data_IF_549214804123
#
_entry.id   IF_549214804123
#
_cell.length_a   1.000
_cell.length_b   1.000
_cell.length_c   1.000
_cell.angle_alpha   90.00
_cell.angle_beta   90.00
_cell.angle_gamma   90.00
#
_symmetry.space_group_name_H-M   'P 1'
#
loop_
_entity.id
_entity.type
_entity.pdbx_description
1 polymer ?
#
# COMPACT_ATOMS: atom_id res chain seq x y z
N UNK A 1 -0.59 -9.31 -22.48
CA UNK A 1 0.02 -8.11 -22.21
C UNK A 1 0.82 -8.16 -21.51
N UNK A 2 1.94 -7.82 -21.06
CA UNK A 2 3.09 -7.50 -19.74
C UNK A 2 3.37 -6.26 -19.01
N UNK A 3 3.17 -6.45 -17.79
CA UNK A 3 2.83 -5.27 -16.78
C UNK A 3 4.26 -5.61 -15.95
N UNK A 4 4.61 -4.49 -15.55
CA UNK A 4 6.39 -4.49 -14.41
C UNK A 4 5.59 -3.43 -13.89
N UNK A 5 5.79 -3.49 -12.26
CA UNK A 5 5.58 -2.58 -11.25
C UNK A 5 6.63 -2.82 -10.33
N UNK A 6 7.58 -1.62 -9.70
CA UNK A 6 8.47 -1.72 -8.40
C UNK A 6 7.97 -1.61 -7.46
N UNK A 7 8.65 -2.43 -6.67
CA UNK A 7 8.76 -2.35 -5.33
C UNK A 7 8.97 -1.10 -4.85
N UNK A 8 8.90 -0.92 -3.54
CA UNK A 8 9.46 0.66 -2.68
C UNK A 8 10.22 0.35 -1.80
N UNK A 9 11.18 1.54 -1.12
CA UNK A 9 11.60 1.88 -0.15
C UNK A 9 11.12 3.34 0.66
N UNK A 10 10.40 3.15 2.04
CA UNK A 10 10.20 4.11 2.66
C UNK A 10 11.57 4.92 3.49
N UNK A 11 11.78 6.54 2.79
CA UNK A 11 12.64 6.81 3.38
C UNK A 11 12.29 7.96 4.88
N UNK A 12 11.19 8.74 4.76
CA UNK A 12 10.86 9.20 5.65
C UNK A 12 9.68 9.24 6.14
N UNK A 13 8.76 8.86 7.01
CA UNK A 13 7.33 8.72 7.38
C UNK A 13 6.97 7.34 7.53
N UNK A 14 8.43 6.42 7.73
CA UNK A 14 7.22 5.02 8.09
C UNK A 14 6.63 5.43 9.45
N UNK A 15 5.41 4.40 9.07
CA UNK A 15 4.01 4.04 10.36
C UNK A 15 3.38 5.37 10.47
N UNK A 16 3.64 6.86 9.40
CA UNK A 16 2.49 7.24 9.95
C UNK A 16 1.63 8.09 9.07
N UNK A 17 1.75 7.20 7.66
CA UNK A 17 0.63 7.28 6.38
C UNK A 17 -0.88 7.07 6.61
N UNK A 18 -1.23 5.87 7.32
CA UNK A 18 -2.16 5.73 8.03
C UNK A 18 -3.03 6.41 9.54
N UNK A 19 -1.83 7.85 9.88
CA UNK A 19 -2.23 8.49 10.86
C UNK A 19 -2.78 9.92 10.05
N UNK A 20 -2.69 9.77 8.69
CA UNK A 20 -3.10 11.40 7.49
C UNK A 20 -1.85 11.72 7.71
N UNK A 21 -0.17 11.38 8.36
CA UNK A 21 0.47 12.24 8.13
C UNK A 21 1.83 11.61 6.65
N UNK A 22 2.15 12.65 6.16
CA UNK A 22 2.76 12.39 4.66
C UNK A 22 4.14 11.61 5.06
N UNK A 23 4.25 11.13 3.81
CA UNK A 23 5.67 10.31 3.72
C UNK A 23 6.44 10.16 2.60
N UNK A 24 7.81 10.47 2.51
CA UNK A 24 8.54 10.41 1.50
C UNK A 24 8.89 8.93 0.78
N UNK A 25 8.54 8.57 -0.44
CA UNK A 25 8.77 7.06 -0.58
C UNK A 25 9.41 6.89 -1.29
N UNK A 26 10.35 5.92 -2.13
CA UNK A 26 11.02 5.55 -3.58
C UNK A 26 10.64 4.68 -4.06
N UNK A 27 10.61 4.71 -5.07
CA UNK A 27 10.30 2.74 -6.24
C UNK A 27 11.91 2.37 -6.20
N UNK A 28 12.03 1.55 -5.69
CA UNK A 28 13.48 0.98 -6.36
C UNK A 28 13.67 -0.29 -7.54
N UNK A 29 14.83 -0.43 -8.05
CA UNK A 29 14.75 -1.17 -9.09
C UNK A 29 14.65 -3.08 -8.96
N UNK A 30 13.77 -3.01 -8.11
CA UNK A 30 13.01 -4.68 -8.50
C UNK A 30 11.78 -4.63 -8.46
N UNK A 31 11.66 -5.37 -9.16
CA UNK A 31 10.34 -5.63 -9.88
C UNK A 31 9.35 -6.74 -9.39
N UNK A 32 8.39 -5.99 -9.68
CA UNK A 32 7.00 -7.66 -9.94
C UNK A 32 6.81 -7.23 -11.51
N UNK A 33 6.53 -8.23 -12.17
CA UNK A 33 6.05 -8.80 -13.18
C UNK A 33 5.16 -9.50 -13.47
N UNK A 34 3.31 -8.67 -14.39
CA UNK A 34 2.35 -9.98 -14.27
C UNK A 34 2.29 -10.10 -16.19
N UNK A 35 2.06 -11.14 -16.33
CA UNK A 35 1.81 -11.29 -17.97
C UNK A 35 0.72 -11.73 -17.79
N UNK A 36 -0.20 -12.30 -19.13
CA UNK A 36 -1.50 -12.70 -18.89
C UNK A 36 -2.19 -12.54 -20.47
N UNK A 37 -3.45 -13.66 -20.76
CA UNK A 37 -4.21 -13.36 -21.64
C UNK A 37 -5.55 -13.85 -21.25
N UNK A 38 -6.86 -13.47 -21.85
CA UNK A 38 -8.13 -13.71 -21.94
C UNK A 38 -8.32 -15.33 -22.31
N UNK A 39 -9.19 -15.46 -21.02
CA UNK A 39 -9.39 -17.33 -21.49
C UNK A 39 -10.97 -17.05 -22.14
N UNK A 40 -11.56 -18.41 -22.72
CA UNK A 40 -12.86 -18.50 -23.24
C UNK A 40 -13.97 -19.03 -21.88
N UNK A 41 -13.67 -19.26 -20.51
CA UNK A 41 -14.34 -19.61 -19.68
C UNK A 41 -14.23 -18.36 -18.72
N UNK A 42 -15.09 -18.51 -17.12
CA UNK A 42 -15.26 -17.77 -16.60
C UNK A 42 -14.27 -17.73 -15.30
N UNK A 43 -12.78 -18.48 -15.64
CA UNK A 43 -11.84 -19.13 -14.48
C UNK A 43 -10.74 -17.88 -14.51
N UNK A 44 -10.00 -17.26 -13.57
CA UNK A 44 -8.76 -16.52 -13.23
C UNK A 44 -8.30 -17.83 -12.68
N UNK A 45 -6.44 -17.91 -13.58
CA UNK A 45 -5.61 -18.85 -13.05
C UNK A 45 -4.14 -18.12 -12.96
N UNK A 46 -3.83 -17.50 -11.81
CA UNK A 46 -2.90 -17.17 -11.33
C UNK A 46 -1.45 -17.93 -11.15
N UNK A 47 -0.48 -18.05 -12.02
CA UNK A 47 0.69 -18.78 -11.64
C UNK A 47 1.63 -18.25 -10.87
N UNK A 48 2.76 -18.81 -10.04
CA UNK A 48 3.58 -18.02 -8.91
C UNK A 48 4.41 -18.83 -9.28
N UNK A 49 5.33 -18.98 -10.22
CA UNK A 49 6.51 -19.78 -10.20
C UNK A 49 7.37 -19.75 -9.32
N UNK A 50 7.71 -18.20 -8.78
CA UNK A 50 8.56 -18.23 -8.17
C UNK A 50 8.74 -18.72 -6.40
N UNK A 51 7.30 -19.45 -6.45
CA UNK A 51 6.96 -19.74 -5.19
C UNK A 51 6.36 -21.51 -5.11
N UNK A 52 6.12 -21.76 -6.98
CA UNK A 52 5.25 -22.78 -6.72
C UNK A 52 4.21 -23.03 -6.47
N UNK A 53 3.44 -21.74 -6.83
CA UNK A 53 2.15 -21.85 -6.11
C UNK A 53 1.08 -21.60 -7.59
N UNK A 54 -0.19 -22.32 -7.51
CA UNK A 54 -0.98 -21.90 -8.15
C UNK A 54 -2.77 -21.12 -7.65
N UNK A 55 -2.78 -19.69 -7.88
CA UNK A 55 -4.31 -19.68 -7.30
C UNK A 55 -5.45 -19.48 -8.45
N UNK A 56 -6.37 -20.37 -8.41
CA UNK A 56 -7.87 -20.14 -9.21
C UNK A 56 -9.05 -19.66 -8.49
N UNK A 57 -9.44 -19.53 -8.55
CA UNK A 57 -11.49 -18.72 -8.50
C UNK A 57 -11.98 -18.51 -10.08
N UNK A 58 -13.02 -18.34 -9.56
CA UNK A 58 -14.81 -18.15 -11.01
C UNK A 58 -14.56 -16.63 -10.89
N UNK A 59 -15.36 -16.01 -11.55
CA UNK A 59 -15.70 -14.72 -11.62
C UNK A 59 -16.63 -14.72 -10.98
N UNK A 60 -17.58 -15.26 -10.94
CA UNK A 60 -18.96 -15.89 -10.19
C UNK A 60 -18.27 -15.96 -8.69
N UNK A 61 -19.29 -15.49 -7.92
CA UNK A 61 -19.25 -15.92 -6.49
C UNK A 61 -18.34 -15.64 -6.39
N UNK A 62 -17.29 -14.47 -6.10
CA UNK A 62 -16.10 -14.51 -5.50
C UNK A 62 -16.14 -14.42 -3.81
N UNK A 63 -15.35 -15.46 -3.09
CA UNK A 63 -15.12 -15.49 -1.59
C UNK A 63 -14.35 -15.03 -1.24
N UNK A 64 -13.45 -14.34 -1.04
CA UNK A 64 -12.26 -14.35 0.37
C UNK A 64 -11.65 -15.53 1.19
N UNK A 65 -10.84 -16.21 1.40
CA UNK A 65 -10.34 -17.32 2.34
C UNK A 65 -9.47 -15.97 2.87
N UNK A 66 -8.62 -15.48 3.53
CA UNK A 66 -7.65 -14.61 3.73
C UNK A 66 -7.60 -13.16 4.59
N UNK A 67 -7.05 -12.18 4.51
CA UNK A 67 -6.71 -11.36 3.85
C UNK A 67 -5.66 -10.92 3.08
N UNK A 68 -5.20 -12.02 2.41
CA UNK A 68 -4.10 -11.80 1.27
C UNK A 68 -4.66 -12.34 -0.07
N UNK A 69 -5.84 -12.46 0.07
CA UNK A 69 -6.65 -12.86 -1.23
C UNK A 69 -6.79 -11.47 -2.08
N UNK A 70 -5.62 -10.77 -2.51
CA UNK A 70 -5.57 -9.32 -3.05
C UNK A 70 -5.57 -9.67 -4.48
N UNK A 71 -5.86 -10.92 -5.28
CA UNK A 71 -6.18 -11.05 -6.72
C UNK A 71 -7.65 -11.01 -6.49
N UNK A 72 -8.20 -11.67 -6.18
CA UNK A 72 -9.94 -11.69 -5.79
C UNK A 72 -9.94 -10.23 -5.61
N UNK A 73 -9.72 -9.51 -4.68
CA UNK A 73 -10.30 -8.48 -3.82
C UNK A 73 -9.70 -7.42 -5.16
N UNK A 74 -8.86 -7.16 -5.46
CA UNK A 74 -8.33 -6.41 -6.85
C UNK A 74 -9.62 -6.67 -8.09
N UNK A 75 -10.27 -7.77 -8.21
CA UNK A 75 -11.03 -8.31 -9.34
C UNK A 75 -12.33 -7.80 -8.59
N UNK A 76 -12.52 -7.72 -7.63
CA UNK A 76 -14.02 -7.39 -7.04
C UNK A 76 -14.03 -5.88 -6.86
N UNK A 77 -12.91 -4.78 -6.64
CA UNK A 77 -12.72 -3.48 -6.92
C UNK A 77 -13.24 -3.49 -7.91
N UNK A 78 -12.20 -3.77 -9.42
CA UNK A 78 -12.49 -3.39 -10.59
C UNK A 78 -13.73 -3.28 -10.93
N UNK A 79 -14.82 -4.32 -10.87
CA UNK A 79 -15.86 -4.71 -10.76
C UNK A 79 -16.94 -3.39 -10.27
N UNK A 80 -16.39 -3.34 -9.50
CA UNK A 80 -17.32 -2.15 -7.90
C UNK A 80 -17.16 -0.91 -8.65
N UNK A 81 -16.10 -0.55 -9.33
CA UNK A 81 -15.55 0.67 -9.99
C UNK A 81 -15.97 0.85 -11.66
N UNK A 82 -17.11 0.08 -11.95
CA UNK A 82 -17.51 0.26 -13.40
C UNK A 82 -17.13 -0.88 -14.45
N UNK A 83 -15.64 -1.64 -14.13
CA UNK A 83 -15.18 -2.68 -15.13
C UNK A 83 -16.17 -3.79 -15.41
N UNK A 84 -16.28 -4.18 -16.69
CA UNK A 84 -16.55 -5.41 -17.36
C UNK A 84 -15.80 -6.60 -17.79
N UNK A 85 -15.94 -7.30 -17.08
CA UNK A 85 -15.92 -9.03 -17.15
C UNK A 85 -16.83 -10.05 -17.67
N UNK A 86 -16.69 -10.30 -18.94
CA UNK A 86 -17.60 -11.47 -19.43
C UNK A 86 -16.53 -12.62 -19.55
N UNK A 87 -15.06 -12.45 -19.65
CA UNK A 87 -14.02 -14.27 -19.64
C UNK A 87 -13.05 -13.97 -18.52
N UNK A 88 -12.34 -15.05 -18.00
CA UNK A 88 -11.30 -14.78 -16.97
C UNK A 88 -9.71 -15.05 -17.87
N UNK A 89 -8.66 -15.58 -17.01
CA UNK A 89 -7.70 -14.62 -17.52
C UNK A 89 -6.70 -16.17 -17.28
N UNK A 90 -5.73 -16.03 -17.65
CA UNK A 90 -4.26 -17.52 -17.34
C UNK A 90 -3.73 -16.25 -17.49
N UNK A 91 -2.65 -16.02 -15.72
CA UNK A 91 -1.68 -14.86 -15.54
C UNK A 91 -0.52 -15.66 -14.67
N UNK A 92 0.28 -15.22 -15.34
CA UNK A 92 1.85 -15.34 -14.88
C UNK A 92 2.38 -14.51 -14.03
N UNK A 93 2.62 -14.95 -12.60
CA UNK A 93 3.23 -13.41 -11.86
C UNK A 93 4.39 -13.89 -11.58
N UNK A 94 5.18 -13.14 -12.00
CA UNK A 94 7.10 -13.60 -11.37
C UNK A 94 7.52 -12.29 -10.33
N UNK A 95 8.61 -12.23 -8.93
CA UNK A 95 9.10 -11.17 -8.67
C UNK A 95 10.16 -11.25 -8.66
N UNK A 96 11.24 -10.06 -8.46
CA UNK A 96 12.88 -9.91 -8.29
C UNK A 96 12.95 -9.08 -6.74
N UNK A 97 11.65 -8.83 -5.71
CA UNK A 97 11.32 -8.01 -4.81
C UNK A 97 10.93 -9.25 -3.68
N UNK A 98 12.02 -8.97 -2.68
CA UNK A 98 12.45 -9.92 -1.93
C UNK A 98 10.83 -10.13 -0.68
N UNK A 99 10.44 -11.50 -0.93
CA UNK A 99 8.92 -11.60 0.21
C UNK A 99 8.80 -11.03 1.50
N UNK A 100 8.28 -10.47 1.89
CA UNK A 100 8.17 -10.07 3.33
C UNK A 100 9.48 -9.20 3.87
N UNK A 101 9.69 -8.43 3.28
CA UNK A 101 11.09 -8.14 3.12
C UNK A 101 10.95 -6.26 3.14
N UNK A 102 9.51 -6.08 3.79
CA UNK A 102 9.23 -4.45 3.91
C UNK A 102 8.87 -3.59 3.08
N UNK A 103 8.82 -4.15 1.35
CA UNK A 103 9.43 -3.41 0.29
C UNK A 103 8.43 -3.70 -0.99
N UNK A 104 7.11 -3.75 -0.06
CA UNK A 104 5.97 -3.58 -0.71
C UNK A 104 5.74 -4.61 -1.72
N UNK A 105 6.30 -5.83 -1.65
CA UNK A 105 5.82 -7.08 -2.75
C UNK A 105 4.15 -7.51 -3.18
N UNK A 106 3.79 -7.33 -2.38
CA UNK A 106 2.21 -7.43 -2.42
C UNK A 106 1.52 -6.65 -2.98
N UNK A 107 1.66 -4.87 -2.59
CA UNK A 107 0.75 -3.90 -3.82
C UNK A 107 1.54 -3.81 -4.67
N UNK A 108 2.77 -4.20 -5.04
CA UNK A 108 3.28 -4.08 -6.64
C UNK A 108 2.37 -5.26 -6.88
N UNK A 109 2.43 -6.47 -6.39
CA UNK A 109 1.61 -7.34 -7.31
C UNK A 109 -0.05 -6.99 -8.05
N UNK A 110 -0.45 -6.16 -6.85
CA UNK A 110 -2.11 -6.18 -6.90
C UNK A 110 -1.83 -4.49 -7.65
N UNK A 111 -1.29 -3.33 -7.69
CA UNK A 111 -0.92 -2.32 -9.09
C UNK A 111 -0.79 -3.08 -10.17
N UNK A 112 0.15 -4.20 -10.52
CA UNK A 112 0.26 -4.94 -11.65
C UNK A 112 -1.20 -5.62 -12.21
N UNK A 113 -2.07 -6.08 -11.25
CA UNK A 113 -2.80 -7.00 -11.43
C UNK A 113 -4.23 -6.22 -11.68
N UNK A 114 -4.20 -4.95 -11.30
CA UNK A 114 -5.37 -3.82 -11.40
C UNK A 114 -5.34 -3.19 -12.80
N UNK A 115 -3.70 -2.96 -13.14
CA UNK A 115 -3.55 -2.07 -14.16
C UNK A 115 -4.09 -3.19 -15.62
N UNK A 116 -3.66 -4.70 -15.01
CA UNK A 116 -4.06 -5.65 -16.18
C UNK A 116 -5.55 -5.58 -16.65
N UNK A 117 -6.23 -5.90 -15.26
CA UNK A 117 -7.68 -5.75 -15.22
C UNK A 117 -8.50 -4.62 -15.67
N UNK A 118 -8.17 -3.66 -15.69
CA UNK A 118 -8.56 -2.18 -16.10
C UNK A 118 -8.42 -1.97 -17.68
N UNK A 119 -7.15 -2.89 -18.23
CA UNK A 119 -7.23 -2.90 -19.62
C UNK A 119 -7.10 -4.29 -20.76
N UNK A 120 -7.83 -5.00 -19.82
CA UNK A 120 -8.37 -6.14 -20.51
C UNK A 120 -10.02 -6.34 -19.60
N UNK A 121 -10.48 -5.57 -19.25
CA UNK A 121 -11.69 -5.36 -19.55
C UNK A 121 -12.45 -5.31 -20.53
N UNK A 122 -14.04 -5.69 -20.50
CA UNK A 122 -14.83 -5.46 -21.94
C UNK A 122 -15.03 -4.31 -22.37
N UNK A 123 -15.10 -3.41 -21.29
CA UNK A 123 -15.13 -2.02 -21.48
C UNK A 123 -14.00 -1.72 -20.91
N UNK A 124 -12.30 -1.85 -21.67
CA UNK A 124 -11.45 -1.02 -20.71
C UNK A 124 -10.96 -0.03 -21.46
N UNK A 125 -11.04 1.02 -19.84
CA UNK A 125 -10.26 2.35 -19.80
C UNK A 125 -8.62 2.14 -19.56
N UNK A 126 -7.93 3.25 -20.22
CA UNK A 126 -6.76 4.07 -19.45
C UNK A 126 -7.12 4.69 -18.60
N UNK A 127 -6.72 4.32 -17.60
CA UNK A 127 -6.73 4.80 -16.36
C UNK A 127 -5.70 5.66 -16.08
N UNK A 128 -5.66 7.02 -14.98
CA UNK A 128 -4.39 7.52 -14.58
C UNK A 128 -3.30 6.29 -13.45
N UNK A 129 -2.24 6.44 -13.32
CA UNK A 129 -1.40 5.70 -12.16
C UNK A 129 -1.72 5.91 -11.20
N UNK A 130 -2.46 7.30 -10.81
CA UNK A 130 -3.15 7.33 -9.36
C UNK A 130 -4.41 6.93 -8.97
N UNK A 131 -5.19 6.79 -10.52
CA UNK A 131 -6.33 6.12 -10.07
C UNK A 131 -6.05 4.06 -10.00
N UNK A 132 -4.87 4.02 -10.70
CA UNK A 132 -4.88 2.28 -10.18
C UNK A 132 -4.17 2.66 -8.83
N UNK A 133 -3.47 3.47 -8.34
CA UNK A 133 -2.98 3.34 -6.81
C UNK A 133 -4.23 3.12 -5.94
N UNK A 134 -5.32 4.04 -6.79
CA UNK A 134 -6.54 3.84 -5.13
C UNK A 134 -7.23 2.99 -5.41
N UNK A 135 -7.47 2.33 -6.61
CA UNK A 135 -8.05 1.30 -6.97
C UNK A 135 -6.98 -0.08 -5.86
N UNK A 136 -6.18 0.29 -5.93
CA UNK A 136 -5.21 -0.87 -5.19
C UNK A 136 -5.28 -0.43 -3.83
N UNK A 137 -5.51 0.82 -3.12
CA UNK A 137 -6.07 0.74 -1.87
C UNK A 137 -6.68 0.42 -1.19
N UNK A 138 -7.49 0.90 -2.51
CA UNK A 138 -9.10 0.14 -1.80
C UNK A 138 -9.32 -1.25 -1.29
N UNK A 139 -8.34 -1.99 -2.80
CA UNK A 139 -8.17 -3.66 -2.46
C UNK A 139 -7.87 -4.38 -1.76
N UNK A 140 -6.36 -3.62 -0.92
CA UNK A 140 -5.48 -4.18 -0.33
C UNK A 140 -5.90 -3.51 1.36
N UNK A 141 -6.01 -2.28 1.77
CA UNK A 141 -6.35 -1.47 2.90
C UNK A 141 -7.63 -1.75 3.22
N UNK A 142 -8.85 -1.19 2.43
CA UNK A 142 -10.03 -1.18 3.32
C UNK A 142 -10.95 -2.17 2.65
N UNK A 143 -10.86 -2.99 1.73
CA UNK A 143 -11.55 -4.40 1.41
C UNK A 143 -11.36 -5.53 2.24
N UNK A 144 -9.60 -5.63 1.98
CA UNK A 144 -9.48 -6.95 2.96
C UNK A 144 -8.91 -6.55 4.42
N UNK A 145 -8.73 -5.19 5.09
CA UNK A 145 -8.48 -4.69 5.71
C UNK A 145 -7.05 -4.62 6.62
N UNK A 146 -6.64 -4.23 6.09
CA UNK A 146 -4.87 -4.61 5.98
C UNK A 146 -4.78 -3.06 6.73
N UNK A 147 -3.36 -3.64 7.75
CA UNK A 147 -3.49 -2.35 8.86
C UNK A 147 -2.33 -1.29 8.06
N UNK A 148 -2.35 -1.26 6.78
CA UNK A 148 -1.25 -0.08 6.20
C UNK A 148 -2.57 0.97 5.62
N UNK A 149 -1.11 1.89 5.33
CA UNK A 149 -2.05 3.34 4.80
C UNK A 149 -1.71 3.27 3.08
N UNK A 150 -1.38 4.46 2.52
CA UNK A 150 -1.81 4.41 1.25
C UNK A 150 -0.19 4.70 0.39
N UNK A 151 0.67 4.26 1.16
CA UNK A 151 1.96 4.80 0.89
C UNK A 151 2.88 3.72 -0.32
N UNK A 152 2.22 1.78 0.14
CA UNK A 152 2.62 1.18 -0.63
C UNK A 152 2.28 1.17 -2.37
N UNK A 153 0.72 1.22 -1.97
CA UNK A 153 0.06 1.29 -3.78
C UNK A 153 0.45 2.75 -4.22
N UNK A 154 0.48 3.74 -3.63
CA UNK A 154 0.85 5.16 -4.48
C UNK A 154 2.25 4.92 -5.31
N UNK A 155 3.39 4.73 -3.89
CA UNK A 155 4.72 4.55 -4.63
C UNK A 155 5.06 3.60 -5.12
N UNK A 156 4.44 2.69 -5.20
CA UNK A 156 4.76 1.52 -6.15
C UNK A 156 4.59 1.61 -7.53
N UNK A 157 2.94 1.98 -7.92
CA UNK A 157 2.18 2.65 -9.13
C UNK A 157 2.91 4.04 -9.36
N UNK A 158 3.37 5.02 -8.99
CA UNK A 158 3.71 6.06 -9.45
C UNK A 158 4.94 5.97 -10.08
N UNK A 159 5.73 5.48 -9.32
CA UNK A 159 7.35 5.26 -9.19
C UNK A 159 8.21 6.39 -8.87
N UNK A 160 9.34 6.48 -9.30
CA UNK A 160 10.45 7.78 -8.51
C UNK A 160 10.22 7.39 -7.26
N UNK A 161 10.68 8.75 -6.88
CA UNK A 161 10.96 9.47 -5.48
C UNK A 161 9.15 10.92 -5.21
N UNK A 162 8.67 10.19 -4.51
CA UNK A 162 7.30 11.06 -3.88
C UNK A 162 7.52 11.44 -2.55
N UNK A 163 6.76 12.59 -2.56
CA UNK A 163 6.10 13.35 -1.05
C UNK A 163 4.48 12.94 -1.56
N UNK A 164 3.87 11.75 -0.98
CA UNK A 164 3.11 11.64 -0.40
C UNK A 164 2.07 12.36 0.74
N UNK A 165 0.95 12.50 1.04
CA UNK A 165 0.17 13.31 1.66
C UNK A 165 -0.93 13.03 1.56
N UNK A 166 -2.19 12.60 2.51
CA UNK A 166 -3.20 11.78 2.28
C UNK A 166 -4.55 12.50 2.89
N UNK A 167 -4.01 13.59 4.10
CA UNK A 167 -4.90 14.37 5.02
C UNK A 167 -4.62 15.73 4.55
N UNK A 168 -5.26 16.90 4.63
CA UNK A 168 -7.06 16.73 4.03
C UNK A 168 -7.15 16.33 3.06
N UNK A 169 -6.46 16.04 1.92
CA UNK A 169 -6.40 16.30 0.63
C UNK A 169 -5.20 15.18 0.07
N UNK A 170 -5.63 14.11 -0.59
CA UNK A 170 -4.75 13.73 -1.07
C UNK A 170 -3.78 14.33 -2.40
N UNK A 171 -2.35 14.49 -1.90
CA UNK A 171 -1.38 15.57 -2.71
C UNK A 171 -0.27 14.47 -2.73
N UNK A 172 0.27 14.33 -3.83
CA UNK A 172 1.57 14.14 -4.51
C UNK A 172 2.45 14.53 -5.33
N UNK A 173 3.82 14.86 -4.55
CA UNK A 173 4.57 15.71 -5.39
C UNK A 173 5.68 14.76 -5.88
N UNK A 174 6.15 14.75 -6.88
CA UNK A 174 7.73 13.96 -7.37
C UNK A 174 8.56 15.08 -6.85
N UNK A 175 9.62 14.38 -6.48
CA UNK A 175 11.15 15.18 -6.07
C UNK A 175 11.80 14.53 -7.44
N UNK A 176 12.35 15.63 -7.45
CA UNK A 176 13.36 15.23 -9.12
C UNK A 176 15.04 15.41 -7.96
N UNK A 177 15.48 14.62 -7.51
CA UNK A 177 16.57 14.59 -6.59
C UNK A 177 17.06 13.32 -7.44
N UNK A 178 18.45 12.93 -7.54
CA UNK A 178 19.34 11.62 -7.59
C UNK A 178 19.74 11.42 -6.56
N UNK A 179 19.61 10.82 -5.85
CA UNK A 179 19.99 10.04 -4.47
C UNK A 179 21.00 9.09 -4.64
N UNK A 180 21.61 9.11 -5.52
CA UNK A 180 22.22 7.72 -6.28
C UNK A 180 21.72 6.60 -5.87
N UNK A 181 23.00 5.72 -5.71
CA UNK A 181 22.37 4.04 -4.96
C UNK A 181 22.25 3.49 -3.91
N UNK A 182 20.91 2.74 -4.03
CA UNK A 182 20.99 1.90 -2.23
C UNK A 182 21.02 0.68 -2.49
N UNK A 183 21.42 0.14 -1.19
CA UNK A 183 22.10 -1.43 -0.86
C UNK A 183 20.74 -1.68 -0.19
N UNK A 184 20.00 -2.64 -0.42
CA UNK A 184 19.06 -3.30 0.35
C UNK A 184 19.79 -4.73 0.75
N UNK A 185 20.30 -4.61 2.27
CA UNK A 185 20.69 -5.53 2.60
C UNK A 185 19.53 -6.52 2.72
N UNK A 186 19.56 -7.78 2.87
CA UNK A 186 18.24 -8.91 2.90
C UNK A 186 18.91 -9.66 4.38
N UNK A 187 18.20 -9.62 5.25
CA UNK A 187 18.52 -10.42 6.99
C UNK A 187 18.51 -11.57 7.00
N UNK A 188 17.62 -11.82 5.48
CA UNK A 188 16.72 -13.72 5.82
C UNK A 188 15.80 -13.55 7.04
N UNK A 189 15.57 -12.82 7.69
CA UNK A 189 14.60 -12.91 9.01
C UNK A 189 13.45 -13.14 8.40
N UNK A 190 12.40 -13.37 8.21
CA UNK A 190 11.06 -13.34 8.02
C UNK A 190 9.89 -12.01 9.06
N UNK A 191 9.77 -10.75 8.51
CA UNK A 191 9.02 -10.04 9.30
C UNK A 191 7.47 -10.62 9.00
N UNK A 192 7.17 -10.12 10.59
CA UNK A 192 5.69 -10.52 10.98
C UNK A 192 5.20 -8.98 10.74
N UNK A 193 5.11 -8.79 9.24
CA UNK A 193 4.39 -7.75 8.94
C UNK A 193 2.91 -6.93 9.30
N UNK A 194 2.18 -8.17 9.44
CA UNK A 194 0.72 -7.72 9.70
C UNK A 194 0.72 -7.88 11.08
N UNK A 195 1.13 -8.41 12.56
CA UNK A 195 1.21 -8.26 13.20
C UNK A 195 1.98 -6.82 13.81
N UNK A 196 3.02 -6.66 13.51
CA UNK A 196 3.82 -5.39 13.56
C UNK A 196 3.19 -4.34 13.02
N UNK A 197 2.73 -4.50 12.27
CA UNK A 197 1.83 -2.63 11.54
C UNK A 197 0.47 -2.23 12.36
N UNK A 198 -0.19 -3.50 12.56
CA UNK A 198 -1.60 -4.03 13.63
C UNK A 198 -1.25 -3.23 14.88
N UNK A 199 -0.39 -3.56 15.45
CA UNK A 199 0.07 -3.10 16.95
C UNK A 199 0.21 -1.82 16.41
N UNK A 200 1.38 -1.40 16.00
CA UNK A 200 1.70 -0.18 15.66
C UNK A 200 0.80 1.33 15.15
N UNK A 201 -0.14 0.65 13.78
CA UNK A 201 -1.25 1.52 13.59
C UNK A 201 -2.39 1.72 15.01
N UNK A 202 -2.78 0.67 15.36
CA UNK A 202 -3.85 0.48 16.61
C UNK A 202 -3.83 0.86 18.02
N UNK A 203 -2.06 1.56 18.34
CA UNK A 203 -1.64 1.86 19.71
C UNK A 203 -1.85 3.63 19.45
N UNK A 204 -1.34 3.69 18.04
CA UNK A 204 -1.09 5.19 17.84
C UNK A 204 -2.87 5.75 18.05
N UNK A 205 -3.55 4.97 16.94
CA UNK A 205 -5.21 5.43 16.79
C UNK A 205 -5.63 5.64 18.14
N UNK A 206 -5.69 4.73 18.86
CA UNK A 206 -6.43 4.51 20.41
C UNK A 206 -5.91 5.67 21.04
N UNK A 207 -4.27 6.31 21.09
CA UNK A 207 -3.61 7.23 21.39
C UNK A 207 -4.67 8.59 20.79
N UNK A 208 -4.76 8.56 19.78
CA UNK A 208 -4.98 9.94 19.39
C UNK A 208 -6.95 10.06 19.21
N UNK A 209 -7.37 8.86 19.61
CA UNK A 209 -8.62 8.77 19.73
C UNK A 209 -8.96 9.52 21.39
N UNK A 210 -8.04 9.18 22.08
CA UNK A 210 -7.69 9.81 23.40
C UNK A 210 -7.59 11.56 23.47
N UNK A 211 -6.95 11.65 22.55
CA UNK A 211 -6.20 13.32 22.74
C UNK A 211 -7.96 13.62 21.74
N UNK A 212 -8.52 13.31 20.88
CA UNK A 212 -10.00 13.79 20.28
C UNK A 212 -10.74 14.06 21.08
N UNK A 213 -11.21 13.49 21.76
CA UNK A 213 -12.03 13.19 23.13
C UNK A 213 -11.73 14.55 24.06
N UNK A 214 -10.72 14.86 24.02
CA UNK A 214 -9.89 15.66 25.32
C UNK A 214 -10.14 17.37 24.66
N UNK A 215 -10.11 17.34 23.11
CA UNK A 215 -9.63 17.81 22.08
C UNK A 215 -10.05 18.01 20.92
N UNK A 216 -11.26 17.72 20.25
CA UNK A 216 -11.35 17.08 18.95
C UNK A 216 -11.24 18.48 17.80
N UNK A 217 -10.86 19.64 17.95
CA UNK A 217 -10.48 20.58 17.33
C UNK A 217 -8.84 20.08 17.20
N UNK A 218 -7.90 19.28 18.21
CA UNK A 218 -7.00 18.80 17.63
C UNK A 218 -6.77 18.65 16.21
N UNK A 219 -5.31 19.46 15.82
CA UNK A 219 -4.55 19.15 14.25
C UNK A 219 -3.40 18.32 15.11
N UNK A 220 -3.74 17.11 14.47
CA UNK A 220 -2.34 15.94 15.14
C UNK A 220 -1.02 16.43 13.94
N UNK A 221 -1.29 16.75 12.78
CA UNK A 221 -0.36 17.68 11.95
C UNK A 221 0.49 19.02 12.53
N UNK A 222 0.20 19.31 14.12
CA UNK A 222 0.40 20.57 14.00
C UNK A 222 0.63 20.55 15.78
N UNK A 223 0.41 19.13 16.17
CA UNK A 223 0.49 19.02 17.93
C UNK A 223 2.42 19.30 18.05
N UNK A 224 2.84 20.07 19.02
CA UNK A 224 3.91 19.60 19.73
C UNK A 224 3.92 18.57 20.80
N UNK A 225 5.10 18.72 20.97
CA UNK A 225 5.94 16.91 22.55
C UNK A 225 5.08 17.98 23.53
N UNK A 226 5.26 19.41 23.64
CA UNK A 226 4.65 20.38 24.94
C UNK A 226 3.32 19.68 25.16
N UNK A 227 2.45 19.56 24.24
CA UNK A 227 0.99 19.71 23.93
C UNK A 227 0.82 18.17 24.63
N UNK A 228 1.58 17.24 24.65
CA UNK A 228 1.53 15.37 25.18
C UNK A 228 0.79 16.10 26.83
N UNK A 229 1.13 16.82 27.49
CA UNK A 229 1.07 16.82 29.07
C UNK A 229 -0.47 17.21 28.99
N UNK A 230 -0.99 17.78 28.37
CA UNK A 230 -2.39 18.23 29.23
C UNK A 230 -3.46 16.90 28.61
N UNK A 231 -2.78 15.75 27.67
CA UNK A 231 -3.81 14.80 27.61
C UNK A 231 -3.92 13.98 28.48
N UNK A 232 -3.06 13.25 29.43
CA UNK A 232 -3.26 12.22 30.44
C UNK A 232 -2.74 11.14 30.12
N UNK A 233 -1.81 11.38 29.10
CA UNK A 233 -1.15 9.86 28.87
C UNK A 233 -0.15 8.95 29.62
N UNK A 234 -0.01 7.88 29.23
CA UNK A 234 0.80 7.18 30.28
C UNK A 234 2.15 7.29 29.35
N UNK A 235 3.33 6.89 30.26
CA UNK A 235 4.60 7.00 30.06
C UNK A 235 5.00 6.35 28.57
N UNK A 236 4.36 5.13 28.33
CA UNK A 236 4.83 4.69 27.25
C UNK A 236 3.87 5.68 26.23
N UNK A 237 2.43 5.43 26.19
CA UNK A 237 1.62 6.59 24.88
C UNK A 237 1.89 7.79 24.60
N UNK A 238 3.10 8.42 25.73
CA UNK A 238 3.45 9.53 26.08
C UNK A 238 5.24 9.40 24.96
N UNK A 239 5.50 8.05 24.83
CA UNK A 239 6.91 8.08 24.23
C UNK A 239 6.53 7.53 22.62
N UNK A 240 5.63 6.64 22.77
CA UNK A 240 5.12 6.58 21.31
C UNK A 240 5.05 7.47 20.23
N UNK A 241 4.18 8.66 21.26
CA UNK A 241 3.28 10.23 20.52
C UNK A 241 4.90 10.77 20.56
N UNK A 242 5.43 11.34 21.47
CA UNK A 242 6.93 11.71 21.23
C UNK A 242 7.75 11.40 19.42
N UNK A 243 7.91 10.13 19.36
CA UNK A 243 8.24 9.29 18.09
C UNK A 243 7.46 9.67 17.34
N UNK A 244 6.73 9.65 17.37
CA UNK A 244 5.87 10.05 15.74
C UNK A 244 5.74 11.63 15.79
N UNK A 245 5.53 12.51 16.29
CA UNK A 245 5.77 13.61 16.31
C UNK A 245 7.32 13.95 15.54
N UNK A 246 8.04 13.45 16.16
CA UNK A 246 9.61 13.85 15.99
C UNK A 246 9.95 13.25 14.41
N UNK A 247 9.35 12.00 14.16
CA UNK A 247 9.29 11.63 12.80
C UNK A 247 8.75 12.30 11.36
N UNK A 248 7.54 12.88 11.70
CA UNK A 248 7.05 13.48 11.41
C UNK A 248 7.78 15.19 10.83
N UNK A 249 8.31 15.85 11.99
CA UNK A 249 9.31 16.49 11.93
C UNK A 249 10.33 16.80 11.17
N UNK A 250 11.32 15.59 11.47
CA UNK A 250 12.30 15.02 10.55
C UNK A 250 11.79 14.98 8.62
N UNK A 251 10.66 14.56 8.77
CA UNK A 251 10.26 14.79 7.61
C UNK A 251 10.02 15.83 6.59
N UNK A 252 9.25 17.00 7.77
CA UNK A 252 9.04 18.26 7.10
C UNK A 252 10.62 19.11 7.12
N UNK A 253 11.93 18.76 7.60
CA UNK A 253 13.25 18.90 7.49
C UNK A 253 13.59 18.29 6.32
N UNK A 254 13.09 17.36 6.27
CA UNK A 254 13.68 16.74 4.90
C UNK A 254 13.16 17.17 2.78
N UNK A 255 12.19 17.54 3.22
CA UNK A 255 11.26 18.29 2.03
C UNK A 255 11.67 19.44 1.86
#
# INVERSE_FOLDING_TARGET
MKIKTAGRICLFGEHQDYLGLPVIAMAISKFSSLSGVARNDAKVVIRKPDINDIEEFSLNGIKYNSKQDIFKSGFNICKRFGFKFSRGFDVTVKSDIPIKAGTSSSSSLLVSWIHFLTRNADNAKNISKQAISQLAYEAEVIELDSPGGMMDQFSTSIGELIYLESHPKLKIDKIDRDLGKFVLGDSRQQKDTNGILSRCKNERLAILGKINRKDSKMNFSLILESDLKRFNLSKREEKLMIGTIRNRDILAQAK
#
